data_IF_973471208450
#
_entry.id   IF_973471208450
#
_cell.length_a   1.000
_cell.length_b   1.000
_cell.length_c   1.000
_cell.angle_alpha   90.00
_cell.angle_beta   90.00
_cell.angle_gamma   90.00
#
_symmetry.space_group_name_H-M   'P 1'
#
loop_
_entity.id
_entity.type
_entity.pdbx_description
1 polymer ?
#
# COMPACT_ATOMS: atom_id res chain seq x y z
N UNK A 1 6.29 -23.80 -15.78
CA UNK A 1 6.63 -23.32 -17.30
C UNK A 1 7.10 -22.00 -16.96
N UNK A 2 8.91 -22.00 -17.17
CA UNK A 2 9.48 -20.41 -17.61
C UNK A 2 8.85 -20.31 -18.74
N UNK A 3 8.56 -18.41 -18.35
CA UNK A 3 8.22 -17.72 -19.27
C UNK A 3 9.38 -17.70 -20.32
N UNK A 4 9.75 -18.59 -20.86
CA UNK A 4 10.67 -18.41 -22.27
C UNK A 4 10.10 -17.30 -23.10
N UNK A 5 10.47 -15.80 -22.85
CA UNK A 5 11.08 -14.49 -23.36
C UNK A 5 11.96 -15.40 -24.40
N UNK A 6 11.18 -15.62 -25.32
CA UNK A 6 12.56 -15.81 -26.92
C UNK A 6 12.99 -14.32 -26.79
N UNK A 7 14.07 -14.13 -26.47
CA UNK A 7 15.46 -13.61 -26.91
C UNK A 7 15.40 -13.23 -28.92
N UNK A 8 14.86 -12.48 -29.47
CA UNK A 8 15.13 -12.48 -30.92
C UNK A 8 16.31 -11.83 -31.23
N UNK A 9 16.82 -11.19 -30.46
CA UNK A 9 18.01 -10.88 -30.39
C UNK A 9 19.50 -11.67 -29.88
N UNK A 10 19.11 -13.04 -29.47
CA UNK A 10 19.79 -13.24 -28.96
C UNK A 10 21.25 -13.38 -27.46
N UNK A 11 20.68 -11.87 -27.36
CA UNK A 11 21.26 -11.29 -26.15
C UNK A 11 21.09 -11.89 -24.57
N UNK A 12 20.17 -12.68 -24.35
CA UNK A 12 20.25 -13.79 -23.44
C UNK A 12 21.25 -14.56 -23.34
N UNK A 13 21.38 -15.02 -24.45
CA UNK A 13 22.56 -16.17 -24.71
C UNK A 13 23.58 -15.90 -23.84
N UNK A 14 24.34 -14.58 -24.17
CA UNK A 14 25.60 -14.26 -23.91
C UNK A 14 26.37 -14.20 -22.49
N UNK A 15 27.31 -14.20 -22.04
CA UNK A 15 27.74 -14.50 -20.68
C UNK A 15 27.28 -13.14 -19.96
N UNK A 16 27.06 -12.16 -20.71
CA UNK A 16 26.52 -10.89 -20.02
C UNK A 16 24.81 -11.17 -19.45
N UNK A 17 24.13 -12.23 -20.24
CA UNK A 17 22.28 -12.20 -19.66
C UNK A 17 22.04 -11.43 -19.08
N UNK A 18 21.36 -11.52 -18.04
CA UNK A 18 20.40 -10.54 -17.54
C UNK A 18 20.87 -9.24 -17.25
N UNK A 19 22.27 -8.88 -17.41
CA UNK A 19 23.18 -7.47 -17.65
C UNK A 19 22.40 -6.66 -18.38
N UNK A 20 22.39 -7.15 -19.85
CA UNK A 20 21.47 -6.27 -20.77
C UNK A 20 20.25 -5.56 -20.12
N UNK A 21 19.67 -6.35 -18.97
CA UNK A 21 18.36 -5.34 -18.89
C UNK A 21 18.66 -4.04 -18.21
N UNK A 22 20.47 -4.15 -17.22
CA UNK A 22 20.74 -3.06 -16.69
C UNK A 22 21.26 -1.67 -17.75
N UNK A 23 22.03 -2.53 -18.67
CA UNK A 23 22.86 -1.64 -19.96
C UNK A 23 21.24 -0.18 -20.36
N UNK A 24 20.25 -1.36 -20.69
CA UNK A 24 18.93 -0.36 -21.10
C UNK A 24 18.31 0.28 -20.15
N UNK A 25 18.12 -0.18 -19.01
CA UNK A 25 18.33 1.77 -18.04
C UNK A 25 18.96 1.98 -17.88
N UNK A 26 20.13 1.98 -18.06
CA UNK A 26 21.73 3.04 -17.87
C UNK A 26 21.41 4.15 -19.18
N UNK A 27 20.90 3.81 -20.50
CA UNK A 27 20.81 4.11 -21.83
C UNK A 27 19.68 4.92 -21.84
N UNK A 28 18.54 4.21 -21.13
CA UNK A 28 17.30 5.41 -21.02
C UNK A 28 17.70 6.11 -19.94
N UNK A 29 18.25 5.99 -18.63
CA UNK A 29 18.56 7.54 -17.89
C UNK A 29 19.38 8.51 -18.43
N UNK A 30 20.42 7.90 -19.10
CA UNK A 30 21.37 8.53 -20.26
C UNK A 30 20.90 10.12 -20.53
N UNK A 31 20.06 9.13 -21.55
CA UNK A 31 19.17 9.54 -22.75
C UNK A 31 18.42 11.12 -22.10
N UNK A 32 17.58 10.43 -20.90
CA UNK A 32 16.96 11.02 -20.23
C UNK A 32 17.56 12.57 -19.71
N UNK A 33 18.57 11.93 -19.21
CA UNK A 33 19.16 13.36 -18.12
C UNK A 33 19.80 14.10 -19.46
N UNK A 34 20.18 13.65 -20.65
CA UNK A 34 21.17 14.88 -21.66
C UNK A 34 19.88 15.61 -22.27
N UNK A 35 18.73 15.16 -22.27
CA UNK A 35 17.02 15.69 -23.01
C UNK A 35 16.74 17.01 -21.56
N UNK A 36 16.95 16.37 -20.41
CA UNK A 36 16.64 17.59 -19.56
C UNK A 36 17.62 18.39 -19.29
N UNK A 37 19.12 18.20 -19.48
CA UNK A 37 20.04 19.36 -19.58
C UNK A 37 20.04 20.05 -21.00
N UNK A 38 19.75 19.41 -22.00
CA UNK A 38 19.24 20.38 -23.36
C UNK A 38 18.49 21.29 -23.28
N UNK A 39 17.18 20.92 -22.17
CA UNK A 39 15.64 21.67 -22.17
C UNK A 39 15.72 22.36 -20.98
N UNK A 40 16.58 22.58 -19.56
CA UNK A 40 16.77 23.40 -18.75
C UNK A 40 17.97 24.74 -19.25
N UNK A 41 17.57 25.58 -18.54
CA UNK A 41 17.98 27.04 -18.86
C UNK A 41 19.24 26.54 -17.90
N UNK A 42 20.25 27.55 -19.04
CA UNK A 42 21.92 27.21 -18.32
C UNK A 42 22.38 28.21 -17.64
N UNK A 43 21.57 28.47 -16.40
CA UNK A 43 21.70 29.44 -15.53
C UNK A 43 22.92 28.16 -14.51
N UNK A 44 23.85 29.44 -14.29
CA UNK A 44 25.17 28.56 -13.83
C UNK A 44 24.51 28.88 -11.87
N UNK A 45 24.49 26.98 -11.32
CA UNK A 45 23.49 27.12 -10.27
C UNK A 45 24.46 28.52 -8.96
N UNK A 46 23.81 28.76 -8.06
CA UNK A 46 24.44 29.27 -7.44
C UNK A 46 23.96 28.54 -6.06
N UNK A 47 24.73 28.27 -5.59
CA UNK A 47 24.39 27.41 -4.14
C UNK A 47 24.15 28.13 -2.94
N UNK A 48 22.98 28.47 -3.09
CA UNK A 48 22.67 30.01 -1.27
C UNK A 48 22.84 28.59 -0.23
N UNK A 49 23.81 28.40 0.75
CA UNK A 49 23.89 28.03 1.96
C UNK A 49 22.84 27.58 2.85
N UNK A 50 22.38 29.29 3.01
CA UNK A 50 20.90 29.09 3.27
C UNK A 50 19.85 28.62 3.00
N UNK A 51 19.44 28.72 2.07
CA UNK A 51 18.22 27.81 1.36
C UNK A 51 18.72 26.11 1.52
N UNK A 52 20.15 25.80 1.15
CA UNK A 52 20.44 24.17 1.37
C UNK A 52 20.17 23.63 2.46
N UNK A 53 20.47 24.46 3.64
CA UNK A 53 20.87 23.90 5.05
C UNK A 53 18.49 23.83 5.57
N UNK A 54 18.11 24.90 4.97
CA UNK A 54 16.85 24.84 4.77
C UNK A 54 15.93 23.46 4.39
N UNK A 55 16.27 23.54 3.27
CA UNK A 55 16.20 22.19 2.44
C UNK A 55 16.42 20.95 3.39
N UNK A 56 17.75 20.79 3.54
CA UNK A 56 18.38 19.47 4.50
C UNK A 56 17.59 19.32 5.33
N UNK A 57 17.60 20.54 6.21
CA UNK A 57 16.45 19.94 7.43
C UNK A 57 15.62 19.65 7.56
N UNK A 58 14.97 20.05 6.53
CA UNK A 58 13.11 19.24 5.97
C UNK A 58 13.60 18.12 5.17
N UNK A 59 13.94 17.67 4.64
CA UNK A 59 13.90 16.65 3.82
C UNK A 59 15.04 15.36 4.32
N UNK A 60 15.76 15.83 5.27
CA UNK A 60 16.99 14.93 5.55
C UNK A 60 15.69 13.42 6.25
N UNK A 61 15.27 14.18 7.44
CA UNK A 61 13.97 13.03 8.14
C UNK A 61 13.36 12.07 7.48
N UNK A 62 12.87 12.82 6.57
CA UNK A 62 11.74 12.59 5.18
C UNK A 62 12.70 11.04 4.59
N UNK A 63 13.61 11.62 4.31
CA UNK A 63 14.68 10.42 3.32
C UNK A 63 15.19 9.69 4.72
N UNK A 64 15.19 9.44 5.83
CA UNK A 64 15.20 8.81 6.93
C UNK A 64 14.09 7.87 6.98
N UNK A 65 13.12 8.62 7.20
CA UNK A 65 11.48 7.59 6.87
C UNK A 65 11.45 7.58 5.93
N UNK A 66 11.69 7.70 4.47
CA UNK A 66 11.70 6.79 3.59
C UNK A 66 12.13 5.37 3.37
N UNK A 67 13.16 5.56 3.99
CA UNK A 67 14.24 4.38 4.14
C UNK A 67 13.63 3.49 5.03
N UNK A 68 12.91 3.66 5.97
CA UNK A 68 12.51 2.95 7.42
C UNK A 68 11.29 2.12 6.43
N UNK A 69 10.23 3.72 5.87
CA UNK A 69 9.32 2.47 5.15
C UNK A 69 9.27 1.46 4.26
N UNK A 70 10.21 1.65 3.34
CA UNK A 70 10.62 0.41 2.03
C UNK A 70 11.27 -0.50 2.89
N UNK A 71 12.33 -0.14 4.02
CA UNK A 71 12.46 -1.17 4.84
C UNK A 71 11.48 -2.44 5.10
N UNK A 72 10.33 -1.26 5.69
CA UNK A 72 9.07 -2.50 6.25
C UNK A 72 8.38 -2.81 5.24
N UNK A 73 8.40 -2.16 4.00
CA UNK A 73 7.72 -3.11 2.75
C UNK A 73 8.61 -4.35 2.70
N UNK A 74 9.35 -4.64 2.74
CA UNK A 74 10.30 -5.93 2.08
C UNK A 74 10.80 -6.52 3.18
N UNK A 75 11.05 -6.44 4.74
CA UNK A 75 11.68 -7.08 4.89
C UNK A 75 10.99 -8.44 5.95
N UNK A 76 9.75 -8.40 5.40
CA UNK A 76 8.62 -9.67 5.48
C UNK A 76 9.14 -10.64 5.03
N UNK A 77 9.77 -10.22 3.69
CA UNK A 77 10.64 -11.26 2.82
C UNK A 77 11.83 -11.50 3.04
N UNK A 78 12.51 -10.72 4.07
CA UNK A 78 13.87 -11.38 4.50
C UNK A 78 13.70 -12.15 5.77
N UNK A 79 12.78 -11.71 6.30
CA UNK A 79 12.27 -12.69 7.77
C UNK A 79 11.65 -13.89 7.44
N UNK A 80 10.90 -14.44 6.25
CA UNK A 80 10.71 -15.41 5.59
C UNK A 80 11.64 -15.85 5.25
N UNK A 81 12.66 -15.86 4.86
CA UNK A 81 14.18 -16.39 4.40
C UNK A 81 14.94 -17.14 5.40
N UNK A 82 14.69 -16.29 6.58
CA UNK A 82 15.74 -16.50 7.69
C UNK A 82 15.02 -16.96 8.85
N UNK A 83 13.66 -16.94 9.14
CA UNK A 83 13.30 -17.74 10.26
C UNK A 83 12.06 -18.86 9.89
N UNK A 84 12.26 -18.81 8.27
CA UNK A 84 11.26 -20.66 8.64
C UNK A 84 12.03 -21.48 8.19
N UNK A 85 12.08 -22.57 9.25
CA UNK A 85 13.04 -23.46 9.46
C UNK A 85 13.59 -24.10 8.07
N UNK A 86 12.57 -24.74 7.22
CA UNK A 86 12.48 -25.62 6.35
C UNK A 86 11.30 -25.12 4.82
N UNK A 87 11.56 -25.17 3.77
CA UNK A 87 10.96 -24.67 2.58
C UNK A 87 10.73 -23.54 2.74
N UNK A 88 11.69 -22.58 3.03
CA UNK A 88 11.49 -21.15 3.44
C UNK A 88 11.40 -20.33 1.69
N UNK A 89 12.16 -21.29 0.58
CA UNK A 89 11.82 -20.38 -0.45
C UNK A 89 10.50 -20.71 -1.17
N UNK A 90 10.13 -21.90 -1.17
CA UNK A 90 8.43 -22.29 -0.81
C UNK A 90 7.70 -21.35 -0.91
N UNK A 91 8.05 -21.12 0.89
CA UNK A 91 6.66 -19.87 1.25
C UNK A 91 7.12 -18.47 0.69
N UNK A 92 8.15 -18.36 0.89
CA UNK A 92 8.53 -17.05 0.32
C UNK A 92 8.02 -16.97 -1.08
N UNK A 93 8.44 -18.04 -2.30
CA UNK A 93 7.29 -18.01 -3.46
C UNK A 93 6.22 -17.61 -3.63
N UNK A 94 5.33 -18.57 -2.28
CA UNK A 94 3.74 -18.27 -2.20
C UNK A 94 3.38 -17.15 -2.20
N UNK A 95 3.69 -16.14 -0.53
CA UNK A 95 3.48 -15.39 -0.13
C UNK A 95 4.16 -13.84 -1.37
N UNK A 96 5.34 -14.18 -2.54
CA UNK A 96 5.70 -13.55 -3.58
C UNK A 96 4.35 -13.40 -4.51
N UNK A 97 3.84 -14.51 -4.89
CA UNK A 97 2.90 -14.47 -5.87
C UNK A 97 1.51 -14.06 -5.34
N UNK A 98 0.66 -14.21 -3.78
CA UNK A 98 0.13 -13.47 -3.30
C UNK A 98 0.14 -11.79 -3.03
N UNK A 99 0.69 -11.77 -3.19
CA UNK A 99 1.89 -10.03 -2.86
C UNK A 99 1.20 -9.55 -3.98
N UNK A 100 1.59 -10.37 -5.47
CA UNK A 100 1.32 -9.75 -6.76
C UNK A 100 -0.04 -9.41 -6.91
N UNK A 101 -0.95 -10.48 -6.29
CA UNK A 101 -2.41 -10.11 -6.83
C UNK A 101 -2.90 -8.79 -6.17
N UNK A 102 -2.18 -8.50 -4.94
CA UNK A 102 -2.38 -7.94 -4.07
C UNK A 102 -2.12 -6.08 -4.52
N UNK A 103 -1.33 -5.91 -5.49
CA UNK A 103 -0.35 -5.23 -6.39
C UNK A 103 -1.65 -3.85 -7.03
N UNK A 104 -2.97 -4.55 -7.20
CA UNK A 104 -4.10 -4.15 -7.89
C UNK A 104 -4.35 -2.56 -6.16
N UNK A 105 -4.64 -3.18 -5.49
CA UNK A 105 -4.73 -2.21 -4.26
C UNK A 105 -3.58 -0.96 -3.72
N UNK A 106 -2.25 -1.33 -4.02
CA UNK A 106 -1.19 -1.18 -4.15
C UNK A 106 -0.93 0.27 -5.44
N UNK A 107 -1.26 -0.21 -6.15
CA UNK A 107 -1.51 0.92 -7.40
C UNK A 107 -2.71 1.73 -7.47
N UNK A 108 -3.96 1.59 -6.70
CA UNK A 108 -4.75 2.18 -5.98
C UNK A 108 -4.35 3.40 -5.33
N UNK A 109 -3.56 3.25 -4.19
CA UNK A 109 -2.96 4.01 -3.13
C UNK A 109 -1.33 4.91 -4.22
N UNK A 110 -0.90 3.58 -4.72
CA UNK A 110 -0.13 5.09 -5.54
C UNK A 110 -0.86 5.88 -6.70
N UNK A 111 -1.94 5.72 -7.10
CA UNK A 111 -2.50 7.10 -7.58
C UNK A 111 -2.66 7.86 -6.68
N UNK A 112 -3.48 7.35 -5.79
CA UNK A 112 -4.22 8.58 -4.56
C UNK A 112 -2.92 9.24 -4.21
N UNK A 113 -1.33 8.73 -3.91
CA UNK A 113 -0.18 9.43 -3.17
C UNK A 113 0.19 10.24 -4.56
N UNK A 114 0.21 10.00 -5.75
CA UNK A 114 0.59 10.59 -7.11
C UNK A 114 -0.31 12.21 -6.74
N UNK A 115 -2.25 11.87 -6.87
CA UNK A 115 -2.48 12.73 -6.76
C UNK A 115 -2.78 14.03 -5.49
N UNK A 116 -2.73 13.22 -4.05
CA UNK A 116 -3.01 13.82 -3.01
C UNK A 116 -1.40 14.52 -2.50
N UNK A 117 -0.31 13.79 -2.75
CA UNK A 117 0.57 14.95 -2.74
C UNK A 117 0.82 16.16 -2.75
N UNK A 118 0.73 16.59 -4.43
CA UNK A 118 1.15 18.06 -4.85
C UNK A 118 -0.60 18.61 -4.42
N UNK A 119 -1.52 17.85 -4.63
CA UNK A 119 -2.52 18.77 -3.97
C UNK A 119 -2.62 19.51 -2.57
N UNK A 120 -2.20 18.10 -1.15
CA UNK A 120 -2.15 19.43 -0.02
C UNK A 120 -0.82 19.89 -0.06
N UNK A 121 0.20 19.61 -0.82
CA UNK A 121 1.23 20.65 -0.62
C UNK A 121 1.24 22.03 -1.40
N UNK A 122 0.27 22.30 -2.01
CA UNK A 122 -0.22 23.26 -3.16
C UNK A 122 -1.28 24.02 -2.08
N UNK A 123 -2.24 23.17 -1.23
CA UNK A 123 -3.31 23.71 -0.63
C UNK A 123 -2.96 23.94 1.32
N UNK A 124 -1.52 23.90 1.71
CA UNK A 124 -1.16 23.92 2.69
C UNK A 124 -1.79 24.89 3.72
N UNK A 125 -1.45 26.15 2.13
CA UNK A 125 -2.06 27.73 3.44
C UNK A 125 -3.21 28.18 3.77
N UNK A 126 -4.08 27.13 2.83
CA UNK A 126 -5.92 27.38 2.85
C UNK A 126 -6.38 26.99 4.43
N UNK A 127 -7.50 27.84 4.63
CA UNK A 127 -8.14 27.51 5.60
C UNK A 127 -8.99 25.91 5.71
N UNK A 128 -9.49 26.12 4.56
CA UNK A 128 -10.12 24.13 5.03
C UNK A 128 -9.47 23.48 4.66
N UNK A 129 -8.15 23.60 4.44
CA UNK A 129 -7.00 22.24 4.65
C UNK A 129 -7.41 20.85 5.40
N UNK A 130 -7.94 21.35 6.66
CA UNK A 130 -8.39 20.50 7.80
C UNK A 130 -9.36 19.39 6.89
N UNK A 131 -10.38 20.05 6.84
CA UNK A 131 -11.87 19.99 6.22
C UNK A 131 -11.37 19.01 5.00
N UNK A 132 -10.75 19.81 4.17
CA UNK A 132 -10.29 18.82 2.74
C UNK A 132 -9.43 17.79 3.11
N UNK A 133 -8.59 17.52 4.05
CA UNK A 133 -7.69 16.24 4.65
C UNK A 133 -8.89 14.90 5.36
N UNK A 134 -9.78 15.35 5.84
CA UNK A 134 -10.72 14.84 6.58
C UNK A 134 -11.25 13.93 5.50
N UNK A 135 -11.47 14.52 4.46
CA UNK A 135 -12.86 14.52 3.37
C UNK A 135 -12.19 13.28 2.28
N UNK A 136 -10.74 13.23 2.01
CA UNK A 136 -10.01 13.42 1.42
C UNK A 136 -9.64 11.10 2.05
N UNK A 137 -9.64 10.94 3.68
CA UNK A 137 -9.48 10.30 3.96
C UNK A 137 -10.61 9.83 4.04
N UNK A 138 -12.22 9.93 4.41
CA UNK A 138 -13.03 9.19 4.02
C UNK A 138 -13.20 8.79 3.01
N UNK A 139 -13.03 9.37 1.61
CA UNK A 139 -13.30 8.81 0.18
C UNK A 139 -12.41 8.03 0.06
N UNK A 140 -11.21 7.76 0.20
CA UNK A 140 -10.22 7.09 0.25
C UNK A 140 -10.38 5.69 0.80
N UNK A 141 -10.85 5.60 2.33
CA UNK A 141 -11.22 4.24 2.42
C UNK A 141 -12.80 3.80 2.03
N UNK A 142 -13.20 4.92 1.28
CA UNK A 142 -14.61 4.58 0.85
C UNK A 142 -14.17 3.65 -0.65
N UNK A 143 -13.61 3.97 -1.43
CA UNK A 143 -13.05 3.23 -2.37
C UNK A 143 -12.05 2.10 -1.96
N UNK A 144 -10.93 2.23 -1.29
CA UNK A 144 -10.42 1.51 -0.92
C UNK A 144 -10.86 0.01 -0.76
N UNK A 145 -12.22 0.46 0.56
CA UNK A 145 -12.76 -0.73 0.54
C UNK A 145 -14.00 -1.28 -0.38
N UNK A 146 -13.89 -1.03 -1.17
CA UNK A 146 -14.79 -1.49 -2.28
C UNK A 146 -14.10 -2.05 -3.21
N UNK A 147 -12.50 -1.80 -3.59
CA UNK A 147 -11.62 -2.64 -3.96
C UNK A 147 -11.19 -3.88 -2.86
N UNK A 148 -11.13 -3.81 -2.03
CA UNK A 148 -10.98 -4.83 -1.36
C UNK A 148 -12.13 -6.07 -1.56
N UNK A 149 -13.44 -5.56 -1.52
CA UNK A 149 -14.40 -6.70 -1.81
C UNK A 149 -14.24 -7.20 -2.83
N UNK A 150 -14.06 -6.21 -3.96
CA UNK A 150 -14.13 -6.93 -4.95
C UNK A 150 -13.10 -7.73 -5.58
N UNK A 151 -11.82 -7.95 -4.93
CA UNK A 151 -10.50 -8.42 -4.78
C UNK A 151 -10.86 -9.74 -4.27
N UNK A 152 -10.99 -9.66 -2.87
CA UNK A 152 -11.17 -10.48 -1.81
C UNK A 152 -12.39 -11.48 -1.95
N UNK A 153 -13.68 -11.03 -2.70
CA UNK A 153 -14.75 -12.19 -2.93
C UNK A 153 -14.70 -12.91 -4.02
N UNK A 154 -13.60 -12.43 -5.15
CA UNK A 154 -13.43 -12.77 -6.20
C UNK A 154 -11.78 -13.86 -6.39
N UNK A 155 -11.19 -13.80 -5.14
CA UNK A 155 -9.97 -14.11 -5.40
C UNK A 155 -9.77 -15.52 -5.73
N UNK A 156 -10.72 -16.19 -5.95
CA UNK A 156 -10.89 -17.88 -6.70
C UNK A 156 -10.30 -17.44 -8.77
N UNK A 157 -10.83 -16.42 -8.85
CA UNK A 157 -10.73 -15.55 -10.24
C UNK A 157 -9.39 -15.24 -10.58
N UNK A 158 -8.87 -14.27 -9.81
CA UNK A 158 -7.06 -14.06 -9.19
C UNK A 158 -6.22 -14.90 -9.14
N UNK A 159 -6.78 -16.05 -8.58
CA UNK A 159 -5.85 -17.16 -8.46
C UNK A 159 -5.55 -18.17 -9.73
N UNK A 160 -6.74 -17.70 -10.70
CA UNK A 160 -6.00 -18.12 -11.94
C UNK A 160 -4.99 -18.12 -12.87
N UNK A 161 -4.86 -16.19 -12.22
CA UNK A 161 -3.49 -15.56 -12.73
C UNK A 161 -1.88 -16.56 -12.25
N UNK A 162 -2.38 -16.95 -10.54
CA UNK A 162 -0.98 -17.53 -10.39
C UNK A 162 -1.27 -19.51 -10.79
N UNK A 163 0.14 -19.52 -10.48
CA UNK A 163 0.61 -21.07 -10.66
C UNK A 163 0.01 -21.70 -10.02
N UNK A 164 -0.23 -22.74 -9.99
CA UNK A 164 -1.33 -23.98 -9.12
C UNK A 164 -0.39 -24.43 -8.05
N UNK A 165 0.89 -24.28 -7.66
CA UNK A 165 1.39 -24.27 -6.61
C UNK A 165 2.01 -23.56 -5.43
N UNK A 166 0.96 -22.34 -6.29
CA UNK A 166 1.24 -21.30 -5.43
C UNK A 166 -0.07 -20.95 -4.64
N UNK A 167 -1.46 -21.65 -5.44
CA UNK A 167 -2.86 -21.39 -4.87
C UNK A 167 -2.96 -21.24 -3.63
N UNK A 168 -2.29 -22.39 -2.52
CA UNK A 168 -2.54 -22.68 -1.36
C UNK A 168 -2.32 -21.75 -0.39
N UNK A 169 -1.48 -20.36 -0.98
CA UNK A 169 -1.79 -18.86 -0.42
C UNK A 169 -2.82 -17.78 -0.06
N UNK A 170 -4.14 -18.47 -1.57
CA UNK A 170 -5.08 -16.99 -1.33
C UNK A 170 -5.62 -17.07 -0.20
N UNK A 171 -5.27 -17.84 1.02
CA UNK A 171 -6.10 -17.12 2.19
C UNK A 171 -5.77 -16.06 2.29
N UNK A 172 -3.90 -15.52 2.21
CA UNK A 172 -3.55 -14.26 3.36
C UNK A 172 -4.03 -12.90 2.44
N UNK A 173 -4.58 -13.17 1.05
CA UNK A 173 -4.93 -12.36 0.08
C UNK A 173 -5.62 -10.94 1.14
N UNK A 174 -7.05 -11.63 1.50
CA UNK A 174 -7.63 -10.58 2.59
C UNK A 174 -6.57 -9.34 3.45
N UNK A 175 -5.70 -10.41 3.82
CA UNK A 175 -5.00 -9.71 5.15
C UNK A 175 -3.93 -8.95 4.31
N UNK A 176 -3.18 -9.22 3.37
CA UNK A 176 -2.37 -8.18 2.44
C UNK A 176 -3.12 -7.07 2.17
N UNK A 177 -4.67 -7.11 1.38
CA UNK A 177 -4.88 -6.25 1.01
C UNK A 177 -5.45 -5.26 2.10
N UNK A 178 -5.52 -5.60 3.27
CA UNK A 178 -5.98 -5.23 4.35
C UNK A 178 -4.76 -3.92 4.98
N UNK A 179 -3.82 -4.34 4.70
CA UNK A 179 -2.43 -3.72 5.12
C UNK A 179 -2.13 -3.00 4.15
N UNK A 180 -2.45 -3.07 3.09
CA UNK A 180 -1.95 -2.38 1.93
C UNK A 180 -3.37 -0.69 1.88
N UNK A 181 -4.79 -1.25 2.22
CA UNK A 181 -5.65 -0.27 2.90
C UNK A 181 -5.06 0.19 3.70
N UNK A 182 -4.29 0.78 5.27
CA UNK A 182 -3.76 0.75 6.10
C UNK A 182 -2.49 1.95 5.49
N UNK A 183 -1.86 1.53 4.45
CA UNK A 183 -0.75 2.11 3.87
C UNK A 183 -1.33 3.82 3.43
N UNK A 184 -2.31 3.60 2.91
CA UNK A 184 -2.72 4.86 2.60
C UNK A 184 -3.39 5.67 3.57
N UNK A 185 -4.04 4.86 4.61
CA UNK A 185 -4.52 5.74 5.60
C UNK A 185 -3.84 6.58 6.35
N UNK A 186 -2.70 5.87 7.03
CA UNK A 186 -1.43 6.86 8.21
C UNK A 186 -0.84 7.77 6.26
N UNK A 187 -0.68 7.21 5.46
CA UNK A 187 0.06 8.37 4.25
C UNK A 187 -0.65 10.08 4.29
N UNK A 188 -2.66 9.53 4.37
CA UNK A 188 -3.25 10.81 4.48
C UNK A 188 -3.13 11.33 5.84
N UNK A 189 -3.22 10.99 7.17
CA UNK A 189 -2.40 11.32 8.34
C UNK A 189 -0.95 11.26 8.59
N UNK A 190 -0.32 11.70 7.51
CA UNK A 190 1.09 12.34 7.36
C UNK A 190 0.91 14.05 6.67
N UNK A 191 -0.17 14.10 6.82
CA UNK A 191 -0.15 15.42 5.44
C UNK A 191 0.05 16.88 6.57
N UNK A 192 -0.61 16.51 7.76
CA UNK A 192 -0.50 17.90 9.03
C UNK A 192 0.82 17.78 9.38
N UNK A 193 1.61 17.14 9.42
CA UNK A 193 2.78 17.10 9.98
C UNK A 193 3.94 17.49 9.51
N UNK A 194 3.69 17.60 7.79
CA UNK A 194 4.13 17.97 6.82
C UNK A 194 3.88 19.44 6.14
N UNK A 195 2.64 19.73 6.84
CA UNK A 195 2.69 21.23 6.86
C UNK A 195 3.10 22.05 7.75
N UNK A 196 3.08 21.38 9.00
CA UNK A 196 3.63 22.13 10.19
C UNK A 196 5.02 21.98 10.29
N UNK A 197 6.03 21.49 9.02
CA UNK A 197 7.16 21.25 8.85
C UNK A 197 7.72 20.43 9.96
N UNK A 198 7.15 19.70 10.85
CA UNK A 198 7.45 19.13 11.58
C UNK A 198 7.80 17.45 11.08
N UNK A 199 8.95 17.21 10.10
CA UNK A 199 9.18 16.05 8.85
C UNK A 199 9.24 15.31 9.70
N UNK A 200 10.33 15.48 11.39
CA UNK A 200 10.69 14.94 12.41
C UNK A 200 9.88 12.94 12.50
N UNK A 201 8.73 13.47 12.02
CA UNK A 201 7.65 13.09 12.94
C UNK A 201 6.98 11.39 12.17
N UNK A 202 7.88 11.76 11.26
CA UNK A 202 7.62 10.74 10.10
C UNK A 202 8.19 9.80 10.32
N UNK A 203 9.78 10.11 10.91
CA UNK A 203 10.87 9.27 11.03
C UNK A 203 10.02 8.05 12.97
N UNK A 204 9.31 9.03 13.77
CA UNK A 204 8.62 8.07 14.59
C UNK A 204 7.59 6.68 13.86
N UNK A 205 6.52 7.42 13.10
CA UNK A 205 5.76 7.26 12.52
C UNK A 205 6.02 5.55 12.02
N UNK A 206 7.39 5.50 10.82
CA UNK A 206 7.87 4.21 10.20
C UNK A 206 8.62 4.06 10.84
N UNK A 207 9.46 4.51 11.68
CA UNK A 207 10.31 3.48 13.11
C UNK A 207 9.54 2.86 13.93
N UNK A 208 8.20 3.22 14.19
CA UNK A 208 7.63 2.53 15.08
C UNK A 208 6.86 1.00 13.80
N UNK A 209 6.76 1.44 12.93
CA UNK A 209 6.13 0.37 12.11
C UNK A 209 7.33 -0.81 11.36
N UNK A 210 8.16 -0.46 11.28
CA UNK A 210 10.06 -1.08 11.38
C UNK A 210 9.89 -1.54 12.87
N UNK A 211 9.82 -1.47 13.50
CA UNK A 211 9.85 -2.13 15.10
C UNK A 211 8.51 -3.04 15.11
N UNK A 212 7.62 -2.74 14.52
CA UNK A 212 6.77 -3.92 14.61
C UNK A 212 6.99 -4.72 14.03
N UNK A 213 6.91 -4.64 12.99
CA UNK A 213 7.42 -5.78 11.59
C UNK A 213 8.30 -6.47 12.49
N UNK A 214 9.49 -5.88 12.80
CA UNK A 214 10.15 -6.99 13.28
C UNK A 214 9.89 -7.89 14.55
N UNK A 215 9.21 -7.17 15.06
CA UNK A 215 8.82 -8.00 16.77
C UNK A 215 7.73 -8.60 16.61
N UNK A 216 6.54 -8.23 15.31
CA UNK A 216 5.23 -9.49 15.37
C UNK A 216 6.03 -10.23 13.90
N UNK A 217 7.21 -10.25 12.96
CA UNK A 217 7.86 -11.17 12.08
C UNK A 217 8.67 -12.34 12.88
N UNK A 218 9.24 -11.65 14.05
CA UNK A 218 9.58 -12.95 14.73
C UNK A 218 9.13 -13.55 15.45
N UNK A 219 7.91 -13.24 15.85
CA UNK A 219 7.38 -14.02 16.52
C UNK A 219 6.16 -14.90 15.95
N UNK A 220 5.60 -14.57 15.02
CA UNK A 220 4.41 -15.35 14.04
C UNK A 220 5.01 -15.89 12.87
N UNK A 221 6.57 -15.14 12.00
CA UNK A 221 6.70 -16.49 11.18
C UNK A 221 7.36 -17.44 11.75
N UNK A 222 8.22 -17.69 12.60
CA UNK A 222 8.58 -19.46 13.01
C UNK A 222 7.01 -20.33 13.68
N UNK A 223 5.98 -19.54 13.95
CA UNK A 223 4.78 -20.48 14.50
C UNK A 223 3.72 -20.69 13.25
N UNK A 224 3.79 -19.57 12.17
CA UNK A 224 2.87 -19.73 10.77
C UNK A 224 3.71 -19.43 9.14
N UNK A 225 4.55 -19.15 9.54
CA UNK A 225 5.28 -19.10 8.01
C UNK A 225 4.99 -17.72 7.43
N UNK A 226 4.42 -18.35 6.37
CA UNK A 226 4.09 -16.69 5.23
C UNK A 226 2.46 -16.40 5.88
N UNK A 227 1.81 -16.98 6.85
CA UNK A 227 0.50 -16.52 7.00
C UNK A 227 1.17 -15.78 8.29
N UNK A 228 2.21 -15.57 9.28
CA UNK A 228 2.84 -14.84 10.13
C UNK A 228 3.23 -13.78 9.53
N UNK A 229 3.37 -13.83 8.43
CA UNK A 229 4.43 -12.37 7.87
C UNK A 229 3.17 -11.85 7.54
N UNK A 230 2.30 -12.05 6.70
CA UNK A 230 1.13 -11.10 6.77
C UNK A 230 0.68 -10.32 7.52
N UNK A 231 0.16 -11.35 8.74
CA UNK A 231 -0.28 -11.09 10.30
C UNK A 231 1.00 -9.71 10.93
N UNK A 232 2.06 -9.77 10.49
CA UNK A 232 2.77 -9.30 10.55
C UNK A 232 3.56 -7.99 10.32
N UNK A 233 2.72 -7.94 9.02
CA UNK A 233 2.64 -6.23 8.07
C UNK A 233 1.38 -6.01 8.50
N UNK A 234 0.24 -6.55 8.55
CA UNK A 234 -1.28 -5.95 8.96
C UNK A 234 -0.42 -5.07 10.72
N UNK A 235 -0.28 -5.97 11.69
CA UNK A 235 -0.09 -5.55 13.05
C UNK A 235 1.21 -4.18 12.62
N UNK A 236 1.86 -4.20 11.64
CA UNK A 236 2.94 -3.21 11.33
C UNK A 236 2.12 -2.21 11.04
N UNK A 237 1.69 -1.83 9.93
CA UNK A 237 0.92 -1.10 9.45
C UNK A 237 -0.68 0.01 10.23
N UNK A 238 -1.02 -1.18 10.86
CA UNK A 238 -2.33 -0.53 11.90
C UNK A 238 -1.06 0.02 13.08
N UNK A 239 -0.36 -0.24 13.56
CA UNK A 239 0.78 0.07 14.72
C UNK A 239 0.91 1.95 13.55
N UNK A 240 1.23 1.91 12.67
CA UNK A 240 2.12 3.41 12.12
C UNK A 240 0.52 3.90 12.04
N UNK A 241 -0.53 3.34 11.62
CA UNK A 241 -2.15 4.04 11.48
C UNK A 241 -2.44 4.63 12.99
N UNK A 242 -2.13 3.91 14.60
CA UNK A 242 -2.17 4.33 15.32
C UNK A 242 -1.19 5.49 16.44
N UNK A 243 -0.36 5.55 16.02
CA UNK A 243 0.65 6.10 16.23
C UNK A 243 0.79 7.56 15.76
N UNK A 244 0.24 7.38 14.28
CA UNK A 244 0.21 8.78 13.52
C UNK A 244 -1.36 9.43 13.57
N UNK A 245 -2.41 8.05 14.39
CA UNK A 245 -3.64 8.81 14.59
C UNK A 245 -3.19 9.69 16.31
N UNK A 246 -2.63 8.78 17.16
CA UNK A 246 -2.35 9.48 18.14
C UNK A 246 -1.90 10.52 18.04
N UNK A 247 -0.81 10.83 17.33
CA UNK A 247 0.11 12.00 17.03
C UNK A 247 -0.85 13.40 16.70
N UNK A 248 -1.24 12.77 15.40
CA UNK A 248 -2.22 13.77 15.51
C UNK A 248 -3.77 14.67 15.97
N UNK A 249 -4.38 13.53 17.07
CA UNK A 249 -5.07 13.87 17.91
C UNK A 249 -4.04 14.92 18.69
N UNK A 250 -2.77 14.60 19.66
CA UNK A 250 -2.19 15.51 20.29
C UNK A 250 -1.48 17.23 19.62
N UNK A 251 -1.19 16.68 18.61
CA UNK A 251 -0.73 17.88 18.11
C UNK A 251 -1.30 18.50 17.12
N UNK A 252 -1.94 18.10 16.22
CA UNK A 252 -2.86 18.86 15.24
C UNK A 252 -4.15 18.08 15.20
N UNK A 253 -5.02 18.02 16.34
CA UNK A 253 -6.26 17.67 16.11
C UNK A 253 -7.49 18.08 14.94
N UNK A 254 -7.29 17.01 13.62
CA UNK A 254 -8.42 17.12 12.54
C UNK A 254 -9.65 16.03 12.49
N UNK A 255 -10.74 16.84 12.73
CA UNK A 255 -12.15 16.09 12.58
C UNK A 255 -12.27 15.53 11.56
N UNK A 256 -11.66 14.31 12.02
CA UNK A 256 -11.80 12.72 11.08
C UNK A 256 -13.49 11.99 11.48
N UNK A 257 -14.20 11.90 10.40
CA UNK A 257 -15.22 11.00 10.63
C UNK A 257 -14.97 9.80 11.04
N UNK A 258 -14.61 9.49 12.21
CA UNK A 258 -14.54 7.96 12.60
C UNK A 258 -15.28 7.09 12.69
N UNK A 259 -16.09 7.29 12.80
CA UNK A 259 -17.56 7.16 12.75
C UNK A 259 -18.08 6.73 11.34
N UNK A 260 -18.03 7.50 10.25
CA UNK A 260 -18.52 7.04 8.95
C UNK A 260 -17.25 5.99 8.69
N UNK A 261 -15.91 6.35 8.90
CA UNK A 261 -14.75 5.77 8.44
C UNK A 261 -15.02 4.36 8.89
N UNK A 262 -15.12 3.85 9.96
CA UNK A 262 -15.91 2.65 10.72
C UNK A 262 -16.60 2.24 10.15
N UNK A 263 -18.00 2.40 9.99
CA UNK A 263 -18.84 2.03 9.39
C UNK A 263 -18.83 1.35 7.84
N UNK A 264 -18.17 2.51 6.98
CA UNK A 264 -17.56 1.68 5.83
C UNK A 264 -16.88 0.31 5.79
N UNK A 265 -15.88 0.33 6.95
CA UNK A 265 -14.66 -0.94 7.20
C UNK A 265 -16.22 -1.56 7.95
N UNK A 266 -16.68 -1.83 8.67
CA UNK A 266 -17.07 -2.96 9.47
C UNK A 266 -18.30 -3.76 8.27
N UNK A 267 -18.87 -2.78 7.83
CA UNK A 267 -20.22 -3.04 6.27
C UNK A 267 -19.41 -4.21 5.50
N UNK A 268 -18.10 -3.58 5.08
CA UNK A 268 -17.02 -4.19 3.90
C UNK A 268 -16.47 -6.07 4.61
N UNK A 269 -16.48 -5.58 6.18
CA UNK A 269 -15.86 -6.91 6.79
C UNK A 269 -16.67 -7.98 7.25
N UNK A 270 -18.10 -7.32 7.68
CA UNK A 270 -19.25 -8.11 7.55
C UNK A 270 -20.10 -8.80 6.24
N UNK A 271 -19.55 -8.55 5.16
CA UNK A 271 -19.93 -8.56 4.46
C UNK A 271 -18.88 -9.80 3.38
N UNK A 272 -17.62 -9.35 3.39
CA UNK A 272 -16.92 -10.65 3.34
C UNK A 272 -16.99 -12.19 4.20
N UNK A 273 -17.26 -11.50 5.31
CA UNK A 273 -17.43 -12.73 6.38
C UNK A 273 -18.88 -13.47 5.89
N UNK A 274 -19.88 -12.84 5.44
CA UNK A 274 -21.21 -13.23 5.26
C UNK A 274 -20.94 -14.36 4.08
N UNK A 275 -20.05 -13.53 3.10
CA UNK A 275 -19.66 -14.19 1.51
C UNK A 275 -19.08 -15.59 1.90
N UNK A 276 -18.25 -15.50 2.90
CA UNK A 276 -17.10 -16.79 2.84
C UNK A 276 -18.29 -17.86 4.21
N UNK A 277 -18.65 -17.58 4.90
CA UNK A 277 -19.95 -18.61 5.53
C UNK A 277 -20.80 -19.05 4.55
N UNK A 278 -21.32 -18.43 3.53
CA UNK A 278 -21.90 -19.05 2.41
C UNK A 278 -21.71 -19.54 1.37
N UNK A 279 -20.14 -19.05 0.98
CA UNK A 279 -19.51 -20.16 -0.01
C UNK A 279 -18.69 -21.11 0.81
N UNK A 280 -18.55 -21.26 2.07
CA UNK A 280 -18.68 -22.40 2.78
C UNK A 280 -19.09 -23.58 2.77
N UNK A 281 -20.85 -23.13 2.99
CA UNK A 281 -21.83 -24.08 2.72
C UNK A 281 -22.66 -24.27 1.74
N UNK A 282 -22.43 -23.70 0.50
CA UNK A 282 -22.91 -23.56 -0.96
C UNK A 282 -22.01 -24.82 -1.82
N UNK A 283 -22.58 -25.91 -2.40
CA UNK A 283 -22.15 -27.35 -3.16
C UNK A 283 -21.56 -26.74 -4.44
N UNK A 284 -22.09 -25.52 -4.90
CA UNK A 284 -22.27 -25.40 -6.19
C UNK A 284 -21.86 -24.11 -6.24
N UNK A 285 -20.47 -23.76 -7.44
CA UNK A 285 -19.99 -22.99 -7.18
C UNK A 285 -20.68 -21.53 -8.13
N UNK A 286 -21.36 -21.75 -9.00
CA UNK A 286 -21.97 -20.91 -9.41
C UNK A 286 -23.47 -19.79 -8.69
N UNK A 287 -23.51 -20.74 -7.38
CA UNK A 287 -24.01 -19.97 -7.05
C UNK A 287 -23.14 -19.11 -5.68
N UNK A 288 -22.05 -19.43 -5.23
CA UNK A 288 -21.66 -19.07 -4.47
C UNK A 288 -20.73 -17.53 -5.27
N UNK A 289 -20.60 -17.16 -6.32
CA UNK A 289 -20.26 -16.01 -7.21
C UNK A 289 -21.50 -15.37 -7.53
N UNK A 290 -22.78 -15.95 -7.72
CA UNK A 290 -24.04 -15.39 -7.60
C UNK A 290 -24.18 -14.59 -6.20
N UNK A 291 -24.29 -14.80 -5.05
CA UNK A 291 -24.41 -14.25 -3.76
C UNK A 291 -23.19 -12.88 -3.95
N UNK A 292 -21.37 -13.26 -4.33
CA UNK A 292 -20.95 -12.68 -4.01
C UNK A 292 -20.85 -11.08 -4.89
N UNK A 293 -21.72 -11.49 -6.24
CA UNK A 293 -21.98 -10.29 -6.55
C UNK A 293 -23.14 -9.66 -6.04
N UNK A 294 -24.39 -10.07 -5.77
CA UNK A 294 -25.45 -9.68 -5.52
C UNK A 294 -24.93 -8.85 -4.04
N UNK A 295 -24.07 -9.42 -3.38
CA UNK A 295 -23.44 -8.67 -1.83
C UNK A 295 -22.72 -7.52 -2.56
N UNK A 296 -21.64 -7.84 -3.62
CA UNK A 296 -20.66 -6.68 -3.79
C UNK A 296 -21.64 -5.47 -3.85
N UNK A 297 -23.01 -5.81 -5.09
CA UNK A 297 -23.80 -4.53 -5.45
C UNK A 297 -24.43 -3.67 -4.68
N UNK A 298 -24.86 -4.85 -3.75
CA UNK A 298 -25.57 -4.39 -2.24
C UNK A 298 -24.64 -3.12 -1.78
N UNK A 299 -23.79 -3.64 -1.31
CA UNK A 299 -22.62 -2.66 -0.60
C UNK A 299 -21.86 -1.69 -1.34
N UNK A 300 -21.96 -1.92 -2.75
CA UNK A 300 -21.78 -0.64 -3.57
C UNK A 300 -22.74 -0.06 -3.81
N UNK A 301 -24.38 -0.01 -3.95
CA UNK A 301 -25.04 1.14 -4.12
C UNK A 301 -25.28 1.87 -2.36
N UNK A 302 -25.30 0.52 -1.09
CA UNK A 302 -25.00 0.98 -0.06
C UNK A 302 -24.18 2.53 0.12
N UNK A 303 -22.66 2.11 0.06
CA UNK A 303 -21.66 3.22 -0.15
C UNK A 303 -22.35 4.30 -1.55
N UNK A 304 -22.84 4.26 -2.13
CA UNK A 304 -23.51 5.49 -3.43
C UNK A 304 -24.38 6.34 -2.44
N UNK A 305 -25.77 5.28 -1.94
CA UNK A 305 -26.26 6.28 -0.99
C UNK A 305 -26.10 6.87 0.05
N UNK A 306 -25.03 6.31 0.83
CA UNK A 306 -24.29 7.27 2.11
C UNK A 306 -23.16 8.74 1.01
N UNK A 307 -22.66 8.13 0.02
CA UNK A 307 -22.51 9.42 -0.63
C UNK A 307 -22.98 10.90 -1.04
N UNK A 308 -24.42 10.43 -1.20
CA UNK A 308 -25.44 11.57 -2.05
C UNK A 308 -26.08 11.90 -0.83
N UNK A 309 -26.27 11.31 0.87
CA UNK A 309 -26.27 11.70 1.56
C UNK A 309 -25.73 13.24 2.07
N UNK A 310 -24.42 12.22 2.47
CA UNK A 310 -23.26 12.97 3.01
C UNK A 310 -22.87 14.32 2.15
N UNK A 311 -23.61 14.21 0.26
CA UNK A 311 -23.00 15.30 0.08
C UNK A 311 -24.71 16.53 0.03
N UNK A 312 -25.80 16.13 0.19
CA UNK A 312 -26.99 16.84 0.35
C UNK A 312 -26.90 17.94 1.69
N UNK A 313 -25.78 17.04 2.69
CA UNK A 313 -25.52 17.48 4.51
C UNK A 313 -24.50 18.53 4.14
N UNK A 314 -23.82 18.28 3.15
CA UNK A 314 -22.87 19.63 2.97
C UNK A 314 -23.67 21.03 1.93
#
# INVERSE_FOLDING_TARGET
RQMCIRDRAGLYGTPFGVGWVFVAYLIASAVTFNVILLTTDRTVPRIDRRLLAAVLVYSLPLLVSGVAGTANEFIDRQLIKYLVPEGAMAQLGIYGAITKIAVVMMLFYQMYRLAAEPFFLSNFRKSDFVAMNAAALKYYVMASMLIFLGIALFRDVFALIVGRSFREGIFILPVVLGANVLTGVWLNLSFWYKREERTSLAIVVTGAGLVAIVAFGFWLIPLWGYYGAAWARLASETVMVAVSWWLNRRYYPTPYDWRRIGEYVAAALAVFAVCEALTASADNMFVSYAFNIVLFALYAAYLCLLYTSDAADE
#
